data_IF_173198093509
#
_entry.id   IF_173198093509
#
_cell.length_a   1.000
_cell.length_b   1.000
_cell.length_c   1.000
_cell.angle_alpha   90.00
_cell.angle_beta   90.00
_cell.angle_gamma   90.00
#
_symmetry.space_group_name_H-M   'P 1'
#
loop_
_entity.id
_entity.type
_entity.pdbx_description
1 polymer ?
#
# COMPACT_ATOMS: atom_id res chain seq x y z
N UNK A 1 36.84 16.66 -21.16
CA UNK A 1 36.61 18.14 -21.65
C UNK A 1 35.61 18.34 -22.26
N UNK A 2 34.57 18.76 -22.02
CA UNK A 2 33.64 18.98 -22.84
C UNK A 2 33.03 20.40 -21.80
N UNK A 3 33.54 21.92 -22.89
CA UNK A 3 32.90 23.07 -22.30
C UNK A 3 31.29 23.28 -23.17
N UNK A 4 30.45 22.79 -23.13
CA UNK A 4 29.25 23.38 -22.65
C UNK A 4 28.50 24.39 -21.83
N UNK A 5 29.36 25.75 -21.84
CA UNK A 5 28.16 26.58 -20.91
C UNK A 5 27.49 27.51 -22.12
N UNK A 6 26.44 26.66 -22.89
CA UNK A 6 25.59 27.48 -23.71
C UNK A 6 24.41 27.99 -22.53
N UNK A 7 24.38 29.09 -22.61
CA UNK A 7 23.50 30.15 -21.99
C UNK A 7 22.11 29.67 -23.13
N UNK A 8 21.34 28.68 -22.07
CA UNK A 8 19.78 28.86 -22.58
C UNK A 8 19.15 29.53 -22.24
N UNK A 9 18.59 30.74 -23.84
CA UNK A 9 17.38 31.86 -22.82
C UNK A 9 16.63 31.04 -22.10
N UNK A 10 16.31 31.81 -21.15
CA UNK A 10 15.00 31.70 -19.67
C UNK A 10 14.15 31.35 -20.31
N UNK A 11 13.65 32.03 -21.75
CA UNK A 11 12.18 31.84 -22.01
C UNK A 11 12.28 30.90 -22.87
N UNK A 12 13.21 30.16 -23.72
CA UNK A 12 13.24 29.16 -24.04
C UNK A 12 13.22 27.90 -23.36
N UNK A 13 13.90 27.80 -22.26
CA UNK A 13 13.79 26.66 -20.98
C UNK A 13 12.12 26.70 -20.50
N UNK A 14 11.77 27.98 -20.68
CA UNK A 14 10.44 28.14 -19.61
C UNK A 14 9.65 27.41 -20.63
N UNK A 15 9.00 27.81 -22.01
CA UNK A 15 8.40 27.21 -22.63
C UNK A 15 8.56 25.74 -22.89
N UNK A 16 10.14 25.12 -22.91
CA UNK A 16 9.90 23.74 -22.97
C UNK A 16 9.51 22.63 -21.86
N UNK A 17 9.62 23.20 -20.70
CA UNK A 17 9.32 23.22 -19.14
C UNK A 17 7.95 23.44 -19.14
N UNK A 18 7.19 24.18 -19.95
CA UNK A 18 5.64 24.24 -19.49
C UNK A 18 4.78 23.23 -20.88
N UNK A 19 5.44 22.57 -21.84
CA UNK A 19 5.12 22.05 -22.96
C UNK A 19 5.34 20.42 -22.18
N UNK A 20 6.48 20.24 -21.87
CA UNK A 20 6.73 19.12 -20.87
C UNK A 20 6.42 18.91 -19.59
N UNK A 21 5.27 19.90 -19.10
CA UNK A 21 4.50 19.95 -17.70
C UNK A 21 5.49 19.77 -16.84
N UNK A 22 7.07 19.91 -16.19
CA UNK A 22 7.91 20.45 -15.94
C UNK A 22 7.66 21.10 -14.42
N UNK A 23 6.39 21.33 -13.76
CA UNK A 23 6.20 22.49 -13.08
C UNK A 23 7.11 22.79 -12.05
N UNK A 24 7.76 22.06 -11.28
CA UNK A 24 8.88 22.37 -10.17
C UNK A 24 10.23 22.53 -10.51
N UNK A 25 10.32 22.11 -12.22
CA UNK A 25 11.75 22.53 -12.74
C UNK A 25 12.14 23.97 -12.93
N UNK A 26 10.65 24.20 -13.60
CA UNK A 26 10.69 25.57 -13.80
C UNK A 26 10.53 26.65 -12.51
N UNK A 27 9.94 26.16 -11.24
CA UNK A 27 10.65 26.98 -10.03
C UNK A 27 12.46 27.00 -9.53
N UNK A 28 12.45 25.68 -9.75
CA UNK A 28 14.15 25.43 -9.30
C UNK A 28 15.20 26.31 -9.88
N UNK A 29 14.96 25.69 -11.38
CA UNK A 29 15.91 26.69 -12.51
C UNK A 29 15.82 27.90 -12.72
N UNK A 30 14.62 28.62 -12.89
CA UNK A 30 13.86 29.29 -13.06
C UNK A 30 14.19 30.63 -12.15
N UNK A 31 13.57 30.14 -11.01
CA UNK A 31 13.86 31.46 -10.11
C UNK A 31 15.30 31.54 -9.42
N UNK A 32 15.97 30.79 -9.54
CA UNK A 32 17.28 31.09 -8.88
C UNK A 32 18.27 32.50 -9.25
N UNK A 33 18.02 32.88 -10.86
CA UNK A 33 18.48 33.60 -11.46
C UNK A 33 18.41 35.10 -11.38
N UNK A 34 17.60 35.19 -10.37
CA UNK A 34 16.86 36.70 -10.28
C UNK A 34 16.92 37.44 -8.70
N UNK A 35 18.29 37.65 -8.34
CA UNK A 35 17.95 37.71 -6.85
C UNK A 35 19.55 38.14 -5.95
N UNK A 36 19.75 39.73 -6.09
CA UNK A 36 21.18 39.70 -5.27
C UNK A 36 21.23 39.44 -3.88
N UNK A 37 22.78 39.12 -3.21
CA UNK A 37 23.31 38.59 -1.95
C UNK A 37 22.60 39.16 -0.52
N UNK A 38 22.40 38.70 0.18
CA UNK A 38 21.94 38.49 1.46
C UNK A 38 21.50 36.92 2.46
N UNK A 39 22.34 36.30 2.81
CA UNK A 39 22.23 34.86 3.58
C UNK A 39 21.31 35.33 4.46
N UNK A 40 20.39 34.24 4.35
CA UNK A 40 19.80 33.96 5.57
C UNK A 40 20.36 32.23 6.29
N UNK A 41 20.53 32.02 6.97
CA UNK A 41 21.01 30.73 8.09
C UNK A 41 19.57 29.67 7.70
N UNK A 42 20.67 28.38 7.26
CA UNK A 42 19.39 27.51 6.75
C UNK A 42 18.36 27.08 8.62
N UNK A 43 17.25 27.29 8.06
CA UNK A 43 15.97 26.44 8.72
C UNK A 43 15.91 25.53 7.68
N UNK A 44 15.07 24.36 8.20
CA UNK A 44 14.47 23.27 7.18
C UNK A 44 15.28 22.51 6.49
N UNK A 45 14.74 21.15 6.03
CA UNK A 45 15.73 19.85 5.82
C UNK A 45 14.25 19.75 4.55
N UNK A 46 14.72 20.01 3.26
CA UNK A 46 13.96 19.60 2.21
C UNK A 46 13.91 18.21 1.83
N UNK A 47 13.19 17.62 2.10
CA UNK A 47 12.65 16.40 1.53
C UNK A 47 13.82 15.49 0.32
N UNK A 48 14.51 14.94 0.37
CA UNK A 48 15.36 14.13 -0.85
C UNK A 48 14.55 13.24 -1.59
N UNK A 49 14.11 13.84 -2.52
CA UNK A 49 13.28 12.85 -3.76
C UNK A 49 13.54 11.67 -4.13
N UNK A 50 14.84 11.48 -3.82
CA UNK A 50 15.50 10.30 -3.91
C UNK A 50 15.92 9.04 -3.26
N UNK A 51 15.15 8.74 -1.53
CA UNK A 51 15.59 8.46 -0.33
C UNK A 51 14.18 7.73 -0.52
N UNK A 52 13.35 7.18 -1.01
CA UNK A 52 11.93 6.59 -1.22
C UNK A 52 12.20 5.06 -2.23
N UNK A 53 13.77 5.05 -3.43
CA UNK A 53 13.51 3.89 -3.82
C UNK A 53 14.92 2.91 -2.73
N UNK A 54 14.33 1.93 -2.48
CA UNK A 54 15.20 0.46 -2.12
C UNK A 54 15.84 0.37 -1.07
N UNK A 55 16.26 1.35 -0.11
CA UNK A 55 16.65 0.73 1.32
C UNK A 55 16.67 1.98 2.31
N UNK A 56 15.32 1.62 2.78
CA UNK A 56 14.67 2.19 4.64
C UNK A 56 15.31 0.81 5.34
N UNK A 57 16.07 0.93 6.01
CA UNK A 57 16.34 0.23 7.22
C UNK A 57 15.46 0.43 8.31
N UNK A 58 15.07 -0.41 8.94
CA UNK A 58 13.70 -0.46 10.19
C UNK A 58 14.68 -0.03 11.37
N UNK A 59 14.71 1.20 12.41
CA UNK A 59 15.18 1.33 13.22
C UNK A 59 14.76 0.56 14.15
N UNK A 60 16.05 -0.55 14.71
CA UNK A 60 15.56 -1.17 15.69
C UNK A 60 15.62 -0.85 17.11
N UNK A 61 14.47 -1.20 17.57
CA UNK A 61 14.17 -0.87 19.12
C UNK A 61 14.79 -2.53 19.38
N UNK A 62 14.98 -2.49 21.03
CA UNK A 62 15.37 -3.78 21.32
C UNK A 62 13.91 -5.10 21.50
N UNK A 63 14.56 -6.15 21.22
CA UNK A 63 13.68 -7.10 21.74
C UNK A 63 12.72 -7.68 22.85
N UNK A 64 11.37 -7.19 23.58
CA UNK A 64 10.81 -8.24 24.45
C UNK A 64 9.72 -8.52 24.02
N UNK A 65 9.74 -10.28 23.85
CA UNK A 65 8.40 -11.10 23.06
C UNK A 65 7.54 -10.47 22.48
N UNK A 66 7.19 -10.58 20.96
CA UNK A 66 5.83 -9.88 20.20
C UNK A 66 5.81 -10.94 19.48
N UNK A 67 4.42 -11.14 19.13
CA UNK A 67 3.94 -11.83 17.96
C UNK A 67 4.35 -11.16 16.54
N UNK A 68 3.88 -12.07 15.55
CA UNK A 68 4.67 -11.21 14.30
C UNK A 68 3.61 -9.53 13.82
N UNK A 69 4.69 -8.93 13.90
CA UNK A 69 3.65 -6.97 13.28
C UNK A 69 3.18 -7.36 11.71
N UNK A 70 1.91 -7.35 11.53
CA UNK A 70 1.44 -6.72 10.66
C UNK A 70 1.61 -5.31 10.16
N UNK A 71 2.64 -4.70 8.97
CA UNK A 71 2.74 -3.97 8.59
C UNK A 71 2.02 -3.24 7.92
N UNK A 72 0.68 -2.18 8.51
CA UNK A 72 -0.04 -1.87 7.49
C UNK A 72 0.41 -0.86 6.60
N UNK A 73 0.74 -1.01 5.31
CA UNK A 73 1.28 -0.14 4.29
C UNK A 73 0.41 1.01 4.29
N UNK A 74 -0.45 1.94 4.88
CA UNK A 74 -0.97 2.61 4.71
C UNK A 74 -0.91 3.68 6.30
N UNK A 75 -0.60 3.22 6.69
CA UNK A 75 0.21 3.92 8.67
C UNK A 75 1.64 4.10 7.62
N UNK A 76 2.16 4.05 7.04
CA UNK A 76 3.65 4.79 6.68
C UNK A 76 3.52 5.95 5.81
N UNK A 77 1.96 6.49 5.30
CA UNK A 77 1.73 7.30 4.99
C UNK A 77 1.16 8.70 5.66
N UNK A 78 0.70 8.56 7.12
CA UNK A 78 0.66 9.14 8.46
C UNK A 78 2.01 9.51 8.68
N UNK A 79 2.42 10.18 8.27
CA UNK A 79 3.65 11.67 8.59
C UNK A 79 2.63 12.25 9.83
N UNK A 80 3.90 11.84 10.95
CA UNK A 80 3.65 12.95 12.11
C UNK A 80 2.62 13.68 12.13
N UNK A 81 1.54 13.84 13.08
CA UNK A 81 0.70 14.39 13.41
C UNK A 81 1.39 16.06 13.60
N UNK A 82 0.90 17.03 12.76
CA UNK A 82 1.05 18.48 12.59
C UNK A 82 -0.67 18.43 13.13
N UNK A 83 -0.93 18.93 14.22
CA UNK A 83 -1.62 19.73 14.81
C UNK A 83 -2.98 19.51 13.93
N UNK A 84 -3.74 19.08 13.87
CA UNK A 84 -5.56 19.36 13.31
C UNK A 84 -5.48 20.82 13.77
N UNK A 85 -5.44 21.35 12.24
CA UNK A 85 -5.76 22.96 12.52
C UNK A 85 -7.31 22.65 12.63
N UNK A 86 -7.78 23.16 13.67
CA UNK A 86 -9.12 23.47 13.72
C UNK A 86 -9.66 24.29 12.48
N UNK A 87 -10.00 23.42 11.40
CA UNK A 87 -10.88 24.47 9.87
C UNK A 87 -12.24 24.48 11.22
N UNK A 88 -12.46 25.51 11.26
CA UNK A 88 -13.86 26.09 12.04
C UNK A 88 -14.92 25.96 11.07
N UNK A 89 -14.91 25.79 10.23
CA UNK A 89 -15.29 25.91 8.43
C UNK A 89 -15.99 24.54 7.76
N UNK A 90 -15.42 23.41 8.20
CA UNK A 90 -16.09 21.69 7.96
C UNK A 90 -17.38 21.40 8.21
N UNK A 91 -18.60 21.23 7.01
CA UNK A 91 -19.41 20.60 7.40
C UNK A 91 -19.01 19.28 7.98
N UNK A 92 -19.53 18.85 9.24
CA UNK A 92 -20.27 17.57 10.09
C UNK A 92 -21.40 16.48 10.01
N UNK A 93 -21.17 15.37 9.90
CA UNK A 93 -22.63 14.73 10.13
C UNK A 93 -23.79 15.40 10.93
N UNK A 94 -23.36 15.90 11.98
CA UNK A 94 -24.15 16.39 12.66
C UNK A 94 -25.23 17.57 12.40
N UNK A 95 -24.36 18.43 11.12
CA UNK A 95 -25.04 19.55 10.56
C UNK A 95 -26.18 19.35 9.46
N UNK A 96 -25.87 17.91 9.14
CA UNK A 96 -26.75 17.70 8.07
C UNK A 96 -28.32 17.04 8.34
N UNK A 97 -28.88 17.42 7.79
CA UNK A 97 -30.24 16.42 7.41
C UNK A 97 -30.15 15.13 6.42
N UNK A 98 -30.13 13.89 7.62
CA UNK A 98 -29.91 12.48 6.31
C UNK A 98 -30.39 11.70 7.07
N UNK A 99 -30.84 10.72 5.62
CA UNK A 99 -31.53 9.64 6.25
C UNK A 99 -30.89 8.35 6.05
N UNK A 100 -29.87 7.97 7.85
CA UNK A 100 -29.57 7.19 7.43
C UNK A 100 -30.27 6.09 8.58
N UNK A 101 -30.42 4.70 8.15
CA UNK A 101 -31.13 3.96 8.47
C UNK A 101 -30.44 2.56 8.74
N UNK A 102 -30.60 1.71 10.35
CA UNK A 102 -30.27 0.48 11.20
C UNK A 102 -31.57 -0.03 9.96
N UNK A 103 -30.71 -1.68 9.53
CA UNK A 103 -31.31 -2.60 9.02
C UNK A 103 -31.31 -3.78 9.42
N UNK A 104 -31.52 -3.76 10.45
CA UNK A 104 -31.75 -5.11 11.71
C UNK A 104 -32.43 -6.10 11.63
N UNK A 105 -33.57 -6.32 10.82
CA UNK A 105 -34.50 -7.19 10.71
C UNK A 105 -35.00 -7.60 9.17
N UNK A 106 -35.53 -8.82 8.75
CA UNK A 106 -35.61 -9.48 7.55
C UNK A 106 -36.67 -8.53 7.07
N UNK A 107 -37.81 -7.99 7.66
CA UNK A 107 -39.20 -7.11 7.14
C UNK A 107 -38.06 -5.98 5.97
N UNK A 108 -37.24 -5.31 7.29
CA UNK A 108 -36.65 -4.05 6.55
C UNK A 108 -35.35 -4.76 5.58
N UNK A 109 -34.97 -5.52 5.74
CA UNK A 109 -33.83 -6.00 4.27
C UNK A 109 -34.73 -6.05 3.16
N UNK A 110 -35.95 -7.14 3.44
CA UNK A 110 -36.74 -7.21 1.98
C UNK A 110 -36.94 -5.93 2.05
N UNK A 111 -37.50 -4.97 2.66
CA UNK A 111 -38.04 -3.80 1.55
C UNK A 111 -37.24 -3.17 0.97
N UNK A 112 -36.00 -2.60 1.49
CA UNK A 112 -34.61 -2.01 1.15
C UNK A 112 -33.98 -2.83 -0.32
N UNK A 113 -33.78 -3.62 -0.64
CA UNK A 113 -33.63 -4.73 -1.97
C UNK A 113 -34.15 -4.79 -3.00
N UNK A 114 -35.98 -4.44 -2.24
CA UNK A 114 -36.57 -3.97 -3.82
C UNK A 114 -36.60 -2.59 -4.19
N UNK A 115 -36.28 -1.58 -3.01
CA UNK A 115 -35.76 0.01 -3.50
C UNK A 115 -34.32 0.05 -4.34
N UNK A 116 -33.69 -0.47 -3.92
CA UNK A 116 -32.37 -0.35 -4.26
C UNK A 116 -32.04 -0.95 -5.50
N UNK A 117 -32.96 -2.14 -5.52
CA UNK A 117 -32.71 -3.13 -7.03
C UNK A 117 -33.46 -1.72 -8.09
N UNK A 118 -33.76 -0.88 -8.36
CA UNK A 118 -34.03 0.13 -9.37
C UNK A 118 -33.13 0.99 -9.56
N UNK A 119 -31.98 1.19 -8.46
CA UNK A 119 -31.29 2.22 -8.54
C UNK A 119 -30.38 2.12 -9.62
N UNK A 120 -30.05 3.32 -10.53
CA UNK A 120 -28.73 3.55 -11.44
C UNK A 120 -27.62 3.36 -10.89
N UNK A 121 -27.51 3.68 -9.95
CA UNK A 121 -26.19 4.20 -9.23
C UNK A 121 -26.43 3.65 -7.70
N UNK A 122 -25.34 2.98 -6.78
CA UNK A 122 -25.60 2.20 -5.70
C UNK A 122 -24.14 2.35 -5.13
N UNK A 123 -23.94 3.37 -4.36
CA UNK A 123 -22.72 3.07 -3.79
C UNK A 123 -22.57 1.67 -2.81
N UNK A 124 -22.19 1.27 -2.16
CA UNK A 124 -21.58 -0.06 -1.41
C UNK A 124 -19.46 0.33 -0.34
N UNK A 125 -20.13 -0.52 0.38
CA UNK A 125 -19.37 -0.20 1.56
C UNK A 125 -19.45 -1.42 2.38
N UNK A 126 -18.31 -2.44 2.97
CA UNK A 126 -18.07 -3.00 3.68
C UNK A 126 -17.65 -2.94 4.99
N UNK A 127 -17.97 -2.67 6.14
CA UNK A 127 -17.44 -3.11 7.62
C UNK A 127 -16.92 -4.68 7.90
N UNK A 128 -15.16 -4.37 8.48
CA UNK A 128 -14.86 -6.11 8.63
C UNK A 128 -14.07 -5.90 9.21
N UNK A 129 -13.58 -7.18 10.14
CA UNK A 129 -12.67 -7.07 11.35
C UNK A 129 -11.33 -6.69 11.61
N UNK A 130 -10.70 -6.46 10.19
CA UNK A 130 -9.64 -6.33 9.43
C UNK A 130 -9.62 -5.95 8.16
N UNK A 131 -7.91 -4.94 8.12
CA UNK A 131 -7.78 -4.78 6.62
C UNK A 131 -7.14 -5.89 5.56
N UNK A 132 -7.11 -6.94 6.18
CA UNK A 132 -6.64 -7.87 4.85
C UNK A 132 -7.84 -8.48 4.54
N UNK A 133 -8.37 -8.42 3.40
CA UNK A 133 -9.49 -9.11 3.08
C UNK A 133 -9.70 -10.70 3.03
N UNK A 134 -8.86 -11.19 2.67
CA UNK A 134 -8.73 -12.56 2.71
C UNK A 134 -8.72 -13.36 4.14
N UNK A 135 -8.11 -13.00 5.22
CA UNK A 135 -8.53 -13.21 6.34
C UNK A 135 -9.72 -12.82 7.29
N UNK A 136 -10.44 -11.10 7.10
CA UNK A 136 -10.83 -10.50 7.91
C UNK A 136 -12.86 -11.12 7.16
N UNK A 137 -13.03 -10.80 8.33
CA UNK A 137 -14.78 -11.05 8.57
C UNK A 137 -15.71 -10.13 8.22
N UNK A 138 -16.72 -10.02 7.04
CA UNK A 138 -18.10 -9.29 7.16
C UNK A 138 -18.84 -9.14 8.68
N UNK A 139 -19.12 -7.50 9.11
CA UNK A 139 -19.19 -6.63 10.54
C UNK A 139 -20.67 -6.58 9.59
N UNK A 140 -20.70 -5.76 8.44
CA UNK A 140 -21.89 -5.55 7.96
C UNK A 140 -21.85 -4.73 6.34
N UNK A 141 -22.38 -4.37 6.02
CA UNK A 141 -22.63 -3.53 4.34
C UNK A 141 -23.20 -2.42 4.59
N UNK A 142 -22.84 -1.37 3.77
CA UNK A 142 -23.81 0.04 3.63
C UNK A 142 -23.80 0.42 2.46
N UNK A 143 -25.52 0.66 1.67
CA UNK A 143 -25.62 1.34 0.51
C UNK A 143 -25.83 2.63 0.67
N UNK A 144 -25.78 3.45 -0.12
CA UNK A 144 -26.22 4.87 -0.14
C UNK A 144 -26.73 4.71 -2.03
N UNK A 145 -28.09 5.16 -2.49
CA UNK A 145 -28.80 5.63 -3.90
C UNK A 145 -29.07 7.19 -3.58
N UNK A 146 -28.57 7.75 -3.21
CA UNK A 146 -28.93 9.17 -3.02
C UNK A 146 -28.15 10.04 -2.18
N UNK A 147 -27.73 11.19 -2.09
CA UNK A 147 -27.20 11.86 -1.28
C UNK A 147 -27.82 12.50 0.13
N UNK A 148 -27.14 12.10 1.01
CA UNK A 148 -27.82 12.60 2.77
C UNK A 148 -28.41 11.06 2.90
N UNK A 149 -28.40 10.06 2.37
CA UNK A 149 -29.23 8.53 2.37
C UNK A 149 -28.64 7.25 2.32
N UNK A 150 -29.03 6.84 3.41
CA UNK A 150 -27.94 5.78 3.35
C UNK A 150 -28.48 4.70 4.73
N UNK A 151 -27.79 2.95 3.93
CA UNK A 151 -28.91 2.15 4.87
C UNK A 151 -27.16 1.05 5.27
N UNK A 152 -27.20 0.95 6.76
CA UNK A 152 -26.74 -0.46 7.09
C UNK A 152 -27.02 -1.71 7.67
N UNK A 153 -26.59 -2.29 7.11
CA UNK A 153 -27.15 -3.82 7.12
C UNK A 153 -26.12 -4.64 8.12
N UNK A 154 -26.62 -5.04 9.39
CA UNK A 154 -25.38 -5.55 10.40
C UNK A 154 -25.17 -6.77 10.00
N UNK A 155 -24.50 -8.21 10.33
CA UNK A 155 -24.09 -9.36 10.16
C UNK A 155 -23.58 -9.68 11.32
N UNK A 156 -24.45 -11.30 11.24
CA UNK A 156 -23.89 -11.61 12.47
C UNK A 156 -22.65 -12.76 12.89
N UNK A 157 -22.01 -13.13 13.80
CA UNK A 157 -20.69 -13.39 13.53
C UNK A 157 -20.74 -14.94 12.87
N UNK A 158 -21.64 -15.69 13.09
CA UNK A 158 -21.94 -17.36 12.57
C UNK A 158 -22.29 -17.51 11.17
N UNK A 159 -20.56 -17.96 10.07
CA UNK A 159 -20.72 -17.67 9.06
C UNK A 159 -21.82 -18.13 8.37
N UNK A 160 -22.43 -19.03 9.13
CA UNK A 160 -23.74 -19.49 8.25
C UNK A 160 -24.69 -18.69 8.04
N UNK A 161 -25.12 -17.73 9.09
CA UNK A 161 -26.08 -16.58 8.74
C UNK A 161 -25.71 -15.33 8.23
N UNK A 162 -24.51 -15.04 8.14
CA UNK A 162 -24.17 -13.92 7.20
C UNK A 162 -24.34 -14.58 5.75
N UNK A 163 -23.74 -16.01 5.44
CA UNK A 163 -24.38 -16.38 4.06
C UNK A 163 -25.56 -16.30 3.68
N UNK A 164 -26.58 -16.19 4.46
CA UNK A 164 -28.25 -16.12 4.25
C UNK A 164 -28.26 -14.95 4.33
N UNK A 165 -27.74 -13.72 5.00
CA UNK A 165 -27.82 -12.41 4.75
C UNK A 165 -27.31 -12.01 3.23
N UNK A 166 -26.21 -12.16 3.29
CA UNK A 166 -25.35 -11.51 1.88
C UNK A 166 -25.86 -12.60 0.96
N UNK A 167 -26.57 -13.60 0.75
CA UNK A 167 -27.56 -13.95 -0.17
C UNK A 167 -28.82 -13.41 -0.37
N UNK A 168 -29.51 -12.51 0.40
CA UNK A 168 -30.26 -12.28 0.19
C UNK A 168 -30.17 -10.47 -0.90
N UNK A 169 -28.86 -9.97 -0.62
CA UNK A 169 -28.65 -8.95 -1.45
C UNK A 169 -28.13 -9.14 -2.47
N UNK A 170 -27.72 -10.67 -2.73
CA UNK A 170 -27.03 -10.96 -4.20
C UNK A 170 -27.26 -10.34 -5.14
N UNK A 171 -28.59 -10.32 -5.02
CA UNK A 171 -29.04 -9.39 -6.41
C UNK A 171 -28.82 -7.80 -7.41
N UNK A 172 -29.01 -7.12 -5.91
CA UNK A 172 -28.09 -5.87 -5.69
C UNK A 172 -26.56 -5.89 -6.41
N UNK A 173 -25.44 -6.70 -5.69
CA UNK A 173 -24.67 -6.75 -6.06
C UNK A 173 -24.73 -7.31 -7.57
N UNK A 174 -25.14 -8.20 -8.07
CA UNK A 174 -24.82 -9.03 -9.22
C UNK A 174 -25.44 -8.38 -10.41
N UNK A 175 -26.53 -6.86 -10.17
CA UNK A 175 -27.06 -6.16 -11.07
C UNK A 175 -26.22 -5.36 -11.84
N UNK A 176 -26.14 -6.33 -13.24
CA UNK A 176 -25.45 -5.38 -14.28
C UNK A 176 -25.64 -4.01 -14.87
N UNK A 177 -26.55 -3.69 -14.55
CA UNK A 177 -27.83 -2.80 -14.81
C UNK A 177 -26.99 -1.48 -14.07
N UNK A 178 -26.93 -1.11 -12.39
CA UNK A 178 -26.56 -0.67 -11.56
C UNK A 178 -25.11 -0.43 -11.55
N UNK A 179 -24.39 0.87 -11.47
CA UNK A 179 -23.15 1.02 -11.43
C UNK A 179 -23.17 1.21 -10.09
N UNK A 180 -21.78 0.40 -10.10
CA UNK A 180 -21.29 0.35 -8.27
C UNK A 180 -20.34 1.28 -7.62
N UNK A 181 -20.58 1.75 -7.13
CA UNK A 181 -19.49 3.20 -6.30
C UNK A 181 -18.97 2.41 -4.91
N UNK A 182 -17.80 2.73 -4.88
CA UNK A 182 -16.89 2.42 -3.51
C UNK A 182 -15.49 2.97 -3.71
N UNK A 183 -14.85 2.99 -2.24
CA UNK A 183 -13.59 3.93 -1.66
C UNK A 183 -12.88 2.52 -1.63
N UNK A 184 -12.07 2.31 -2.37
CA UNK A 184 -11.09 1.19 -2.96
C UNK A 184 -11.79 -0.48 -3.27
N UNK A 185 -12.87 -0.03 -3.77
CA UNK A 185 -13.87 -0.95 -4.06
C UNK A 185 -13.32 -2.72 -4.25
N UNK A 186 -12.26 -2.60 -4.63
CA UNK A 186 -11.21 -3.44 -4.80
C UNK A 186 -11.34 -4.94 -3.62
N UNK A 187 -11.38 -4.47 -2.38
CA UNK A 187 -11.39 -4.73 -1.07
C UNK A 187 -13.23 -5.36 -1.36
N UNK A 188 -13.50 -4.56 -1.27
CA UNK A 188 -15.22 -4.95 -0.70
C UNK A 188 -15.66 -6.03 -2.02
N UNK A 189 -15.01 -5.92 -2.92
CA UNK A 189 -15.16 -7.30 -3.92
C UNK A 189 -14.40 -8.16 -3.52
N UNK A 190 -13.60 -8.32 -2.85
CA UNK A 190 -13.11 -9.44 -2.33
C UNK A 190 -13.48 -9.67 -0.89
N UNK A 191 -14.04 -9.33 -0.09
CA UNK A 191 -14.90 -9.68 0.78
C UNK A 191 -16.38 -10.62 0.50
N UNK A 192 -17.00 -9.57 -0.30
CA UNK A 192 -18.01 -10.51 -0.76
C UNK A 192 -17.85 -11.59 -1.53
N UNK A 193 -16.86 -11.97 -2.51
CA UNK A 193 -16.56 -13.03 -3.38
C UNK A 193 -15.86 -14.33 -2.02
N UNK A 194 -15.68 -13.67 -1.13
CA UNK A 194 -15.35 -14.80 0.24
C UNK A 194 -16.69 -15.48 0.69
N UNK A 195 -17.76 -14.65 -0.17
CA UNK A 195 -19.08 -15.10 0.72
C UNK A 195 -19.84 -15.82 -0.63
N UNK A 196 -19.08 -15.44 -1.84
CA UNK A 196 -19.56 -16.38 -2.87
C UNK A 196 -20.44 -15.45 -4.01
N UNK A 197 -20.64 -14.20 -3.18
CA UNK A 197 -20.99 -13.03 -4.22
C UNK A 197 -19.88 -11.94 -5.09
N UNK A 198 -20.48 -12.29 -6.32
CA UNK A 198 -19.71 -11.13 -7.35
C UNK A 198 -20.26 -9.63 -7.46
N UNK A 199 -19.55 -8.58 -7.78
CA UNK A 199 -20.10 -7.50 -7.85
C UNK A 199 -19.59 -6.99 -9.43
N UNK A 200 -20.86 -6.77 -10.43
CA UNK A 200 -21.22 -7.00 -11.40
C UNK A 200 -21.48 -5.45 -11.99
N UNK A 201 -21.68 -5.38 -13.34
CA UNK A 201 -22.03 -3.89 -13.91
C UNK A 201 -20.69 -2.81 -13.78
N UNK A 202 -21.58 -1.84 -14.35
CA UNK A 202 -20.36 -0.84 -14.47
C UNK A 202 -19.67 -0.26 -12.65
N UNK A 203 -18.44 -0.39 -12.73
CA UNK A 203 -17.72 0.48 -11.73
C UNK A 203 -17.20 1.64 -11.47
N UNK A 204 -17.29 2.02 -10.43
CA UNK A 204 -16.74 3.59 -9.65
C UNK A 204 -15.52 3.58 -8.49
N UNK A 205 -14.54 3.82 -8.85
CA UNK A 205 -13.56 3.73 -7.49
C UNK A 205 -13.13 4.93 -7.37
N UNK A 206 -13.65 5.44 -5.98
CA UNK A 206 -13.54 7.13 -5.92
C UNK A 206 -11.68 7.48 -5.45
N UNK A 207 -11.12 6.14 -4.77
CA UNK A 207 -9.35 6.41 -4.65
C UNK A 207 -8.76 6.22 -6.22
N UNK A 208 -9.44 5.09 -7.02
CA UNK A 208 -8.45 5.49 -8.21
C UNK A 208 -9.20 6.40 -9.55
N UNK A 209 -10.26 7.34 -9.15
CA UNK A 209 -10.95 8.68 -9.72
C UNK A 209 -9.32 9.94 -9.05
N UNK A 210 -9.56 9.77 -8.08
CA UNK A 210 -8.97 11.12 -7.40
C UNK A 210 -7.32 10.59 -7.74
N UNK A 211 -6.73 9.26 -7.96
CA UNK A 211 -5.41 8.77 -7.78
C UNK A 211 -5.10 9.41 -9.73
N UNK A 212 -6.00 8.77 -10.75
CA UNK A 212 -5.91 9.49 -11.93
C UNK A 212 -5.52 10.90 -12.36
N UNK A 213 -6.83 11.74 -11.38
CA UNK A 213 -6.51 12.96 -11.17
C UNK A 213 -5.38 13.51 -11.00
N UNK A 214 -4.73 12.79 -9.50
CA UNK A 214 -3.61 13.47 -8.53
C UNK A 214 -3.01 12.69 -8.64
N UNK A 215 -2.38 11.88 -9.17
CA UNK A 215 -1.37 10.97 -8.20
C UNK A 215 -0.57 10.32 -7.24
N UNK A 216 -0.17 12.03 -7.59
CA UNK A 216 1.12 12.43 -6.29
C UNK A 216 0.72 13.00 -4.79
N UNK A 217 -0.49 12.80 -4.56
CA UNK A 217 -1.62 13.14 -3.38
C UNK A 217 -1.83 12.11 -2.59
N UNK A 218 -2.89 12.46 -1.36
CA UNK A 218 -3.68 11.33 -1.09
C UNK A 218 -4.75 10.70 -1.44
N UNK A 219 -5.04 9.63 -1.37
CA UNK A 219 -7.13 8.87 -2.09
C UNK A 219 -7.57 8.52 -0.85
N UNK A 220 -7.15 8.74 0.38
CA UNK A 220 -8.23 8.22 1.49
C UNK A 220 -9.31 9.15 1.50
N UNK A 221 -10.76 8.45 1.99
CA UNK A 221 -11.78 9.09 1.76
C UNK A 221 -12.02 10.43 2.82
N UNK A 222 -11.27 10.34 4.10
CA UNK A 222 -11.12 11.79 4.77
C UNK A 222 -10.62 12.64 4.29
N UNK A 223 -9.65 12.56 3.10
CA UNK A 223 -8.71 13.38 2.56
C UNK A 223 -9.37 14.10 1.69
N UNK A 224 -10.20 13.22 0.92
CA UNK A 224 -11.20 13.35 -0.36
C UNK A 224 -12.50 14.01 0.00
N UNK A 225 -12.61 13.70 0.96
CA UNK A 225 -13.97 14.61 1.94
C UNK A 225 -13.50 16.10 2.27
N UNK A 226 -12.90 16.21 2.72
CA UNK A 226 -12.03 17.66 3.32
C UNK A 226 -12.16 18.90 2.15
N UNK A 227 -11.19 17.87 0.88
CA UNK A 227 -10.97 18.64 -0.49
C UNK A 227 -11.63 18.81 -1.45
N UNK A 228 -12.71 18.07 -1.40
CA UNK A 228 -13.85 18.22 -2.05
C UNK A 228 -15.28 18.75 -1.49
N UNK A 229 -15.70 18.35 -0.40
CA UNK A 229 -16.69 18.34 -0.18
C UNK A 229 -16.84 19.05 0.89
N UNK A 230 -15.84 19.73 1.66
CA UNK A 230 -15.61 20.29 2.54
C UNK A 230 -16.31 19.95 3.74
N UNK A 231 -16.46 18.55 3.85
CA UNK A 231 -16.84 17.99 4.94
C UNK A 231 -15.53 16.88 5.83
N UNK A 232 -15.98 16.99 7.47
CA UNK A 232 -15.01 15.99 8.10
C UNK A 232 -16.01 15.10 8.76
N UNK A 233 -15.91 13.82 7.99
CA UNK A 233 -16.11 12.46 8.25
C UNK A 233 -15.77 12.20 9.77
N UNK A 234 -16.73 11.12 10.01
CA UNK A 234 -16.56 10.47 11.48
C UNK A 234 -14.63 9.54 11.59
N UNK A 235 -14.03 9.20 12.23
CA UNK A 235 -12.42 9.05 12.09
C UNK A 235 -13.10 7.54 12.99
N UNK A 236 -12.70 6.61 12.48
CA UNK A 236 -12.33 4.78 12.21
C UNK A 236 -12.30 4.94 14.20
N UNK A 237 -11.03 5.70 14.48
CA UNK A 237 -10.63 5.80 15.86
C UNK A 237 -11.56 6.23 16.83
N UNK A 238 -12.31 6.99 16.75
CA UNK A 238 -14.03 7.90 17.22
C UNK A 238 -14.07 6.25 17.74
N UNK A 239 -14.59 5.45 16.71
CA UNK A 239 -15.53 4.12 17.33
C UNK A 239 -14.65 2.96 17.62
N UNK A 240 -13.70 2.36 17.53
CA UNK A 240 -12.67 1.36 17.98
C UNK A 240 -11.61 2.01 18.74
N UNK A 241 -10.98 3.09 18.82
CA UNK A 241 -10.04 3.74 19.56
C UNK A 241 -8.91 3.97 18.71
N UNK A 242 -7.95 4.69 19.72
CA UNK A 242 -6.72 5.23 18.89
C UNK A 242 -5.43 3.42 18.26
N UNK A 243 -5.22 3.48 17.20
CA UNK A 243 -3.98 2.49 17.35
C UNK A 243 -3.55 2.04 18.55
N UNK A 244 -3.51 0.93 18.70
CA UNK A 244 -2.00 -0.14 20.10
C UNK A 244 -3.61 -1.14 20.62
N UNK A 245 -2.47 -1.72 21.28
CA UNK A 245 -3.39 -2.92 22.48
C UNK A 245 -4.81 -3.10 23.27
N UNK A 246 -4.97 -2.12 23.26
CA UNK A 246 -6.84 -1.74 23.75
C UNK A 246 -7.91 -1.25 22.05
N UNK A 247 -7.24 -1.59 21.10
CA UNK A 247 -8.06 -0.95 19.69
C UNK A 247 -9.50 -2.39 19.82
N UNK A 248 -10.54 -1.56 20.11
CA UNK A 248 -11.36 -2.56 19.51
C UNK A 248 -11.88 -2.97 18.10
N UNK A 249 -12.32 -4.32 18.05
CA UNK A 249 -12.79 -4.86 16.90
C UNK A 249 -13.85 -4.20 16.47
N UNK A 250 -14.42 -3.86 15.12
CA UNK A 250 -15.24 -3.37 14.46
C UNK A 250 -16.76 -4.35 14.73
N UNK A 251 -16.33 -5.66 15.09
CA UNK A 251 -17.38 -6.61 15.85
C UNK A 251 -17.73 -6.82 17.22
N UNK A 252 -16.76 -5.77 17.76
CA UNK A 252 -17.59 -5.88 19.10
C UNK A 252 -18.45 -5.04 19.41
N UNK A 253 -18.70 -3.99 18.53
CA UNK A 253 -19.54 -2.87 18.82
C UNK A 253 -21.05 -3.12 18.21
N UNK A 254 -21.96 -2.47 19.06
CA UNK A 254 -23.47 -2.82 18.96
C UNK A 254 -23.82 -2.05 17.42
N UNK A 255 -24.50 -2.52 16.62
CA UNK A 255 -24.96 -2.01 15.75
C UNK A 255 -25.07 -0.38 15.54
N UNK A 256 -25.97 0.10 16.39
CA UNK A 256 -26.73 1.27 17.16
C UNK A 256 -25.50 1.92 16.87
N UNK A 257 -24.43 1.83 17.17
CA UNK A 257 -22.65 3.01 17.82
C UNK A 257 -21.75 3.17 15.93
N UNK A 258 -22.38 1.61 15.43
CA UNK A 258 -21.41 1.47 13.84
C UNK A 258 -22.43 2.12 12.96
N UNK A 259 -23.79 2.19 13.00
CA UNK A 259 -24.62 2.62 11.31
C UNK A 259 -24.56 3.85 11.04
N UNK A 260 -23.99 4.34 12.22
CA UNK A 260 -24.18 6.20 11.46
C UNK A 260 -22.64 6.39 10.89
N UNK A 261 -21.74 5.81 11.13
CA UNK A 261 -20.20 5.65 10.16
C UNK A 261 -20.16 5.17 9.25
N UNK A 262 -20.79 3.57 9.30
CA UNK A 262 -20.94 3.10 8.26
C UNK A 262 -21.93 3.63 7.04
N UNK A 263 -23.30 4.33 6.79
CA UNK A 263 -23.40 4.87 5.89
C UNK A 263 -22.64 6.22 6.13
N UNK A 264 -22.31 7.00 7.06
CA UNK A 264 -21.55 8.35 6.53
C UNK A 264 -20.61 7.64 5.24
N UNK A 265 -20.01 6.51 5.41
CA UNK A 265 -18.72 6.13 4.31
C UNK A 265 -19.58 5.74 2.92
N UNK A 266 -20.79 5.05 3.13
CA UNK A 266 -20.98 4.91 1.88
C UNK A 266 -21.98 6.19 1.19
N UNK A 267 -22.75 6.84 2.28
CA UNK A 267 -22.78 8.33 1.25
C UNK A 267 -21.86 9.47 0.81
N UNK A 268 -20.82 9.78 2.01
CA UNK A 268 -19.34 10.15 1.37
C UNK A 268 -19.13 9.49 -0.26
N UNK A 269 -18.96 8.61 -0.17
CA UNK A 269 -18.43 8.06 -1.56
C UNK A 269 -19.42 8.08 -2.43
N UNK A 270 -20.61 8.21 -2.79
CA UNK A 270 -21.34 8.63 -3.58
C UNK A 270 -21.44 10.21 -4.05
N UNK A 271 -21.50 11.22 -2.71
CA UNK A 271 -20.99 12.77 -3.26
C UNK A 271 -19.92 12.46 -3.85
N UNK A 272 -18.68 12.18 -3.54
CA UNK A 272 -17.26 12.23 -4.08
C UNK A 272 -17.35 12.00 -5.30
N UNK A 273 -17.88 10.58 -5.70
CA UNK A 273 -18.38 10.11 -7.57
C UNK A 273 -18.71 11.21 -7.51
N UNK A 274 -19.96 12.17 -7.61
CA UNK A 274 -20.29 12.75 -8.35
C UNK A 274 -19.72 14.30 -8.74
N UNK A 275 -18.79 14.34 -7.91
CA UNK A 275 -17.62 15.33 -8.18
C UNK A 275 -16.99 14.94 -8.80
N UNK A 276 -16.01 13.73 -8.39
CA UNK A 276 -14.90 12.87 -9.44
C UNK A 276 -15.04 12.45 -10.54
N UNK A 277 -16.39 12.55 -11.06
CA UNK A 277 -16.83 12.34 -12.73
C UNK A 277 -16.75 13.14 -13.40
N UNK A 278 -17.40 14.33 -12.47
CA UNK A 278 -17.25 15.79 -13.59
C UNK A 278 -15.82 16.40 -13.37
N UNK A 279 -14.94 15.94 -13.09
CA UNK A 279 -13.43 16.54 -12.76
C UNK A 279 -12.75 15.49 -13.86
N UNK A 280 -13.24 14.17 -14.13
CA UNK A 280 -12.33 13.38 -14.85
C UNK A 280 -12.86 13.59 -16.39
N UNK A 281 -13.64 14.56 -16.33
CA UNK A 281 -14.37 14.71 -17.65
C UNK A 281 -13.79 16.04 -18.29
N UNK A 282 -13.70 16.80 -17.01
CA UNK A 282 -13.30 18.30 -17.66
C UNK A 282 -11.83 18.16 -17.74
N UNK A 283 -10.93 17.26 -17.30
CA UNK A 283 -9.43 17.28 -17.50
C UNK A 283 -9.35 16.02 -18.65
N UNK A 284 -10.33 15.05 -19.40
CA UNK A 284 -10.14 14.27 -20.58
C UNK A 284 -9.60 13.19 -19.67
N UNK A 285 -9.80 12.65 -18.65
CA UNK A 285 -9.22 11.34 -17.72
C UNK A 285 -10.50 10.14 -18.24
N UNK A 286 -11.58 10.53 -18.78
CA UNK A 286 -12.13 9.73 -18.21
C UNK A 286 -12.38 7.89 -19.44
N UNK A 287 -11.69 8.44 -20.76
CA UNK A 287 -10.89 6.91 -21.03
C UNK A 287 -9.75 6.26 -20.08
N UNK A 288 -8.92 6.71 -19.71
CA UNK A 288 -8.12 6.17 -18.59
C UNK A 288 -8.59 5.98 -17.52
N UNK A 289 -9.61 6.56 -17.05
CA UNK A 289 -9.84 5.35 -15.47
C UNK A 289 -11.15 4.50 -16.15
N UNK A 290 -12.09 4.57 -17.17
CA UNK A 290 -13.03 3.69 -17.51
C UNK A 290 -12.85 2.51 -18.47
N UNK A 291 -11.48 2.92 -19.25
CA UNK A 291 -11.24 1.89 -20.25
C UNK A 291 -9.62 0.87 -19.80
N UNK A 292 -9.32 1.74 -18.80
CA UNK A 292 -7.99 0.73 -18.25
C UNK A 292 -8.17 0.80 -16.79
N UNK A 293 -8.26 1.86 -15.95
CA UNK A 293 -8.22 1.31 -15.00
C UNK A 293 -9.43 0.70 -13.83
N UNK A 294 -10.61 0.56 -14.09
CA UNK A 294 -12.08 0.07 -13.71
C UNK A 294 -11.74 -0.97 -13.97
N UNK A 295 -11.65 -1.79 -15.49
CA UNK A 295 -11.29 -3.24 -16.16
C UNK A 295 -10.06 -3.85 -15.55
N UNK A 296 -9.48 -3.10 -15.34
CA UNK A 296 -8.26 -4.19 -13.88
C UNK A 296 -8.91 -4.25 -12.77
N UNK A 297 -9.63 -3.86 -12.12
CA UNK A 297 -10.52 -3.88 -10.62
C UNK A 297 -10.31 -5.30 -10.40
N UNK A 298 -11.50 -5.96 -10.90
CA UNK A 298 -12.00 -7.49 -11.12
C UNK A 298 -10.56 -7.81 -11.33
N UNK A 299 -9.84 -8.08 -12.32
CA UNK A 299 -8.66 -8.59 -12.71
C UNK A 299 -7.81 -8.71 -11.50
N UNK A 300 -7.85 -8.23 -11.24
CA UNK A 300 -6.90 -7.66 -9.78
C UNK A 300 -7.50 -8.47 -8.75
N UNK A 301 -8.89 -8.53 -8.25
CA UNK A 301 -9.49 -9.21 -7.35
C UNK A 301 -9.44 -10.41 -7.93
N UNK A 302 -9.45 -11.04 -9.21
CA UNK A 302 -9.32 -12.36 -9.38
C UNK A 302 -8.16 -12.99 -9.00
N UNK A 303 -6.82 -12.39 -9.35
CA UNK A 303 -5.32 -12.54 -8.96
C UNK A 303 -5.28 -12.51 -7.68
N UNK A 304 -5.77 -11.65 -6.60
CA UNK A 304 -5.61 -12.02 -5.31
C UNK A 304 -6.13 -12.62 -4.52
N UNK A 305 -7.38 -13.22 -4.48
CA UNK A 305 -8.42 -13.94 -4.29
C UNK A 305 -7.96 -15.20 -4.45
N UNK A 306 -7.54 -15.55 -5.85
CA UNK A 306 -6.41 -16.73 -6.28
C UNK A 306 -5.60 -17.51 -5.47
N UNK A 307 -4.15 -16.51 -4.84
CA UNK A 307 -3.35 -16.53 -4.23
C UNK A 307 -2.22 -17.29 -5.81
N UNK A 308 -1.33 -17.93 -4.60
CA UNK A 308 -0.32 -18.45 -5.15
C UNK A 308 0.20 -19.76 -4.35
N UNK A 309 0.57 -21.07 -4.40
CA UNK A 309 1.05 -22.03 -3.97
C UNK A 309 2.50 -21.81 -3.57
N UNK A 310 3.08 -22.26 -2.47
CA UNK A 310 4.17 -22.68 -2.28
C UNK A 310 4.72 -23.93 -1.81
N UNK A 311 5.70 -24.31 -2.47
CA UNK A 311 6.08 -25.68 -1.80
C UNK A 311 7.19 -25.42 -0.86
N UNK A 312 6.35 -25.42 0.58
CA UNK A 312 6.75 -25.30 2.00
C UNK A 312 7.71 -26.36 2.62
N UNK A 313 8.22 -27.59 1.90
CA UNK A 313 9.06 -28.57 2.08
C UNK A 313 10.47 -27.96 0.99
N UNK A 314 10.34 -27.63 0.27
CA UNK A 314 11.74 -26.90 -0.81
C UNK A 314 11.91 -25.70 -0.05
N UNK A 315 11.10 -24.80 0.35
CA UNK A 315 11.40 -23.66 1.59
C UNK A 315 12.32 -23.89 3.09
N UNK A 316 11.71 -25.18 3.63
CA UNK A 316 12.36 -25.26 4.70
C UNK A 316 13.68 -26.19 4.47
N UNK A 317 13.73 -26.85 3.38
CA UNK A 317 15.09 -27.40 2.93
C UNK A 317 16.24 -26.47 3.07
N UNK A 318 15.70 -25.12 1.46
CA UNK A 318 16.78 -24.35 1.28
C UNK A 318 16.85 -23.12 2.89
N UNK A 319 15.97 -23.11 3.82
CA UNK A 319 15.96 -22.61 5.19
C UNK A 319 17.43 -23.33 5.86
N UNK A 320 17.69 -24.56 5.60
CA UNK A 320 18.53 -25.21 6.51
C UNK A 320 19.82 -25.35 6.01
N UNK A 321 19.71 -25.62 4.58
CA UNK A 321 20.86 -24.66 3.31
C UNK A 321 21.75 -23.39 3.86
N UNK A 322 20.87 -22.28 4.11
CA UNK A 322 21.02 -20.73 3.89
C UNK A 322 21.65 -20.96 5.02
N UNK A 323 20.84 -21.54 6.40
CA UNK A 323 21.62 -21.45 8.18
C UNK A 323 22.66 -21.98 7.94
N UNK A 324 23.20 -23.08 7.48
CA UNK A 324 24.58 -23.74 7.76
C UNK A 324 25.15 -22.56 7.04
N UNK A 325 25.19 -21.87 5.71
CA UNK A 325 25.91 -21.39 5.27
C UNK A 325 26.16 -19.82 5.46
N UNK A 326 25.18 -19.30 6.02
CA UNK A 326 25.33 -18.25 7.07
C UNK A 326 26.38 -17.98 8.25
N UNK A 327 26.24 -19.39 9.00
CA UNK A 327 27.64 -19.79 10.20
C UNK A 327 28.96 -19.65 9.73
N UNK A 328 29.10 -20.61 8.42
CA UNK A 328 30.08 -20.79 7.79
C UNK A 328 30.94 -19.37 7.61
N UNK A 329 29.99 -18.60 7.01
CA UNK A 329 30.48 -17.30 6.48
C UNK A 329 30.61 -16.41 7.53
N UNK A 330 29.66 -16.35 8.46
CA UNK A 330 29.65 -15.72 9.66
C UNK A 330 30.96 -16.16 10.82
N UNK A 331 31.85 -17.12 10.45
CA UNK A 331 33.12 -17.87 11.16
C UNK A 331 34.11 -17.09 10.16
N UNK A 332 33.80 -16.87 8.44
CA UNK A 332 35.28 -16.39 8.03
C UNK A 332 35.24 -15.05 8.12
N UNK A 333 33.96 -14.27 8.79
CA UNK A 333 33.84 -12.78 8.96
C UNK A 333 34.91 -13.20 10.41
N UNK A 334 34.52 -13.39 11.31
CA UNK A 334 35.25 -13.72 12.36
C UNK A 334 36.73 -13.54 12.60
N UNK A 335 36.72 -14.87 11.95
CA UNK A 335 38.61 -15.06 12.09
C UNK A 335 39.25 -13.98 11.26
N UNK A 336 38.65 -13.19 10.07
CA UNK A 336 39.07 -12.24 9.59
C UNK A 336 39.19 -10.93 10.21
N UNK A 337 38.06 -10.70 11.32
CA UNK A 337 37.65 -9.66 11.90
C UNK A 337 38.61 -9.62 13.05
N UNK A 338 39.44 -10.89 13.76
CA UNK A 338 40.31 -11.04 15.14
C UNK A 338 38.61 -10.74 16.02
N UNK A 339 37.55 -10.87 15.91
CA UNK A 339 36.77 -10.75 17.05
C UNK A 339 35.05 -11.06 16.33
N UNK A 340 34.12 -11.20 17.76
CA UNK A 340 32.58 -11.36 17.69
C UNK A 340 32.35 -10.06 17.38
N UNK A 341 31.55 -9.86 16.81
CA UNK A 341 30.33 -8.59 16.75
C UNK A 341 28.86 -8.88 16.14
N UNK A 342 28.14 -8.01 15.75
CA UNK A 342 26.96 -7.97 15.41
C UNK A 342 26.68 -7.99 13.69
N UNK A 343 27.38 -8.80 12.97
CA UNK A 343 27.39 -8.34 11.40
C UNK A 343 26.17 -7.60 10.84
N UNK A 344 24.50 -7.69 11.32
CA UNK A 344 24.10 -7.03 11.13
C UNK A 344 23.51 -5.47 11.54
N UNK A 345 23.92 -4.92 12.78
CA UNK A 345 24.72 -3.67 12.81
C UNK A 345 25.58 -3.05 12.28
N UNK A 346 24.78 -2.14 11.48
CA UNK A 346 25.90 -0.82 10.31
C UNK A 346 26.90 -0.27 11.63
N UNK A 347 26.79 -0.12 12.71
CA UNK A 347 27.37 0.35 13.89
C UNK A 347 28.64 -0.29 13.94
N UNK A 348 28.40 -1.72 14.36
CA UNK A 348 29.74 -2.78 14.81
C UNK A 348 30.16 -2.80 13.69
N UNK A 349 29.78 -3.01 12.46
CA UNK A 349 30.40 -3.42 11.04
C UNK A 349 31.34 -2.27 10.72
N UNK A 350 31.01 -0.58 10.89
CA UNK A 350 31.62 0.29 10.41
C UNK A 350 32.51 0.25 11.39
N UNK A 351 32.69 0.04 12.36
CA UNK A 351 33.91 0.44 13.87
C UNK A 351 34.86 -0.81 13.59
N UNK A 352 34.14 -2.14 13.11
CA UNK A 352 35.21 -2.90 12.77
C UNK A 352 35.84 -3.13 11.55
N UNK A 353 35.72 -2.38 10.47
CA UNK A 353 35.88 -2.08 9.52
C UNK A 353 37.01 -0.85 9.03
N UNK A 354 36.04 0.37 10.06
CA UNK A 354 36.93 1.50 9.95
C UNK A 354 38.06 1.55 10.65
N UNK A 355 37.43 1.39 12.06
CA UNK A 355 38.46 2.08 13.14
C UNK A 355 39.20 0.89 13.49
N UNK A 356 39.11 -0.54 13.51
CA UNK A 356 40.16 -1.51 13.47
C UNK A 356 40.95 -2.09 12.44
N UNK A 357 39.77 -2.48 11.36
CA UNK A 357 40.86 -2.72 10.28
C UNK A 357 41.50 -1.71 9.34
N UNK A 358 40.94 -0.18 9.71
CA UNK A 358 41.32 0.51 9.27
C UNK A 358 41.38 0.49 7.29
N UNK A 359 40.63 0.04 7.06
CA UNK A 359 40.85 -0.54 5.46
C UNK A 359 40.36 0.06 4.42
N UNK A 360 39.81 1.62 4.96
CA UNK A 360 39.97 3.12 3.96
C UNK A 360 40.43 4.55 4.74
N UNK A 361 41.00 5.07 4.60
CA UNK A 361 41.30 6.26 5.67
C UNK A 361 40.44 7.32 5.70
N UNK A 362 39.29 7.61 4.52
CA UNK A 362 38.60 8.25 4.69
C UNK A 362 37.19 7.66 4.48
N UNK A 363 36.49 6.92 5.60
CA UNK A 363 35.50 6.17 5.38
C UNK A 363 34.11 7.61 5.15
N UNK A 364 33.27 7.56 4.75
CA UNK A 364 31.98 7.94 4.57
C UNK A 364 31.13 8.35 6.04
N UNK A 365 30.60 9.26 6.41
CA UNK A 365 29.84 9.15 7.53
C UNK A 365 28.75 9.73 7.47
N UNK A 366 27.32 9.16 8.22
CA UNK A 366 26.08 10.14 8.01
C UNK A 366 26.28 11.04 8.61
N UNK A 367 24.64 12.44 9.22
CA UNK A 367 25.03 13.49 9.44
C UNK A 367 25.40 13.12 11.03
N UNK A 368 24.58 12.38 11.35
CA UNK A 368 25.04 11.44 13.14
C UNK A 368 26.37 10.72 13.55
N UNK A 369 27.26 11.19 12.51
CA UNK A 369 28.92 10.64 12.77
C UNK A 369 29.25 9.40 12.67
N UNK A 370 28.05 8.57 12.39
CA UNK A 370 28.55 7.30 12.17
C UNK A 370 28.63 6.60 10.86
N UNK A 371 29.28 5.48 10.68
CA UNK A 371 29.77 5.07 9.36
C UNK A 371 28.82 4.71 8.44
N UNK A 372 28.70 4.83 7.45
CA UNK A 372 27.73 4.30 6.38
C UNK A 372 28.30 3.14 5.96
N UNK A 373 27.58 1.89 5.83
CA UNK A 373 27.82 0.95 5.37
C UNK A 373 26.76 0.12 4.52
N UNK A 374 25.90 1.08 3.95
CA UNK A 374 24.63 0.53 2.75
C UNK A 374 25.51 -0.43 2.10
N UNK A 375 25.00 -1.21 1.24
CA UNK A 375 25.35 -2.29 -0.16
C UNK A 375 26.16 -1.07 -0.91
N UNK A 376 25.71 -0.44 -1.59
CA UNK A 376 26.36 0.28 -2.46
C UNK A 376 28.28 0.85 -1.79
N UNK A 377 28.01 1.28 -0.76
CA UNK A 377 29.12 2.16 -0.04
C UNK A 377 30.23 0.87 0.21
N UNK A 378 29.79 -0.26 0.81
CA UNK A 378 30.65 -1.51 1.00
C UNK A 378 31.12 -1.88 -0.44
N UNK A 379 30.39 -2.12 -1.39
CA UNK A 379 30.63 -2.92 -2.74
C UNK A 379 31.44 -1.95 -3.32
N UNK A 380 31.45 -0.33 -3.18
CA UNK A 380 32.96 0.66 -3.80
C UNK A 380 33.99 -0.14 -2.99
N UNK A 381 34.31 -0.68 -1.96
CA UNK A 381 35.16 -0.98 -1.49
C UNK A 381 35.85 -2.55 -1.10
N UNK A 382 34.81 -3.30 -2.18
CA UNK A 382 34.50 -4.65 -2.01
C UNK A 382 36.22 -4.88 -2.57
N UNK A 383 37.27 -4.40 -3.28
CA UNK A 383 38.73 -4.81 -3.50
C UNK A 383 39.47 -4.39 -2.40
N UNK A 384 39.34 -3.97 -1.67
CA UNK A 384 40.05 -2.95 -0.54
C UNK A 384 40.53 -4.45 0.57
N UNK A 385 39.38 -5.69 1.01
CA UNK A 385 39.77 -6.39 1.83
C UNK A 385 38.35 -7.35 1.53
N UNK A 386 38.72 -8.52 1.47
CA UNK A 386 37.91 -9.65 1.34
C UNK A 386 36.63 -9.79 2.47
N UNK A 387 37.15 -9.75 3.95
CA UNK A 387 36.23 -9.00 5.00
C UNK A 387 34.50 -8.29 4.14
N UNK A 388 34.98 -7.95 3.50
CA UNK A 388 33.35 -6.86 2.81
C UNK A 388 32.54 -7.49 2.10
N UNK A 389 33.39 -8.72 1.03
CA UNK A 389 32.69 -9.52 0.35
C UNK A 389 31.48 -10.58 1.05
N UNK A 390 32.54 -11.01 2.12
CA UNK A 390 31.95 -11.72 2.92
C UNK A 390 30.34 -11.39 3.79
N UNK A 391 30.75 -9.88 4.22
CA UNK A 391 29.63 -9.33 4.99
C UNK A 391 28.80 -8.98 4.21
N UNK A 392 28.65 -8.82 2.78
CA UNK A 392 27.54 -8.21 1.70
C UNK A 392 27.17 -9.75 1.08
N UNK A 393 27.74 -10.82 1.26
CA UNK A 393 27.55 -12.11 1.11
C UNK A 393 26.40 -12.80 2.18
N UNK A 394 27.13 -12.37 3.43
CA UNK A 394 26.22 -12.81 4.65
C UNK A 394 24.93 -11.94 4.62
N UNK A 395 25.18 -10.43 4.48
CA UNK A 395 23.74 -9.40 4.70
C UNK A 395 22.64 -9.69 3.91
N UNK A 396 22.95 -10.29 2.16
CA UNK A 396 22.46 -10.29 1.50
C UNK A 396 21.72 -11.94 1.41
N UNK A 397 22.46 -13.47 2.01
CA UNK A 397 21.46 -14.33 2.52
C UNK A 397 20.58 -14.44 3.88
N UNK A 398 21.39 -13.18 4.62
CA UNK A 398 20.62 -13.04 5.71
C UNK A 398 18.95 -12.62 5.55
N UNK A 399 18.72 -12.12 4.80
CA UNK A 399 17.87 -11.04 3.68
C UNK A 399 16.68 -12.30 3.09
N UNK A 400 17.81 -12.53 2.26
CA UNK A 400 16.58 -13.42 1.79
C UNK A 400 16.14 -14.89 2.53
N UNK A 401 16.79 -15.30 3.67
CA UNK A 401 16.23 -16.14 4.91
C UNK A 401 15.09 -15.50 5.70
N UNK A 402 15.61 -14.33 5.88
CA UNK A 402 14.55 -13.73 6.68
C UNK A 402 13.16 -12.96 6.15
N UNK A 403 13.30 -12.40 4.96
CA UNK A 403 12.18 -11.96 4.04
C UNK A 403 11.83 -12.72 3.39
N UNK A 404 11.85 -13.81 2.98
CA UNK A 404 11.31 -15.19 2.07
C UNK A 404 10.99 -16.27 2.75
N UNK A 405 12.08 -16.46 2.89
CA UNK A 405 12.22 -18.24 3.11
C UNK A 405 11.50 -18.54 4.28
N UNK A 406 11.85 -17.90 5.52
CA UNK A 406 11.39 -18.20 6.72
C UNK A 406 9.67 -17.26 6.45
N UNK A 407 9.94 -16.21 6.26
CA UNK A 407 8.35 -15.87 6.19
C UNK A 407 7.32 -15.96 5.60
N UNK A 408 7.33 -16.19 4.02
CA UNK A 408 6.57 -16.48 3.39
C UNK A 408 5.59 -17.92 3.85
N UNK A 409 5.78 -18.89 4.23
CA UNK A 409 5.29 -19.73 4.72
C UNK A 409 4.51 -20.01 5.87
N UNK A 410 4.81 -18.28 6.98
CA UNK A 410 3.85 -18.56 7.66
C UNK A 410 2.34 -17.45 7.69
N UNK A 411 3.00 -16.88 6.08
CA UNK A 411 1.42 -15.32 5.18
C UNK A 411 1.22 -16.69 4.56
N UNK A 412 0.94 -18.33 4.17
CA UNK A 412 0.03 -19.04 3.87
C UNK A 412 -1.47 -18.63 4.72
N UNK A 413 -2.33 -18.31 4.03
CA UNK A 413 -3.66 -18.27 4.22
C UNK A 413 -4.23 -19.78 4.46
N UNK A 414 -4.67 -20.07 6.21
CA UNK A 414 -4.95 -21.71 6.19
C UNK A 414 -6.60 -21.78 5.75
N UNK A 415 -7.10 -21.14 5.21
CA UNK A 415 -8.50 -21.24 4.40
C UNK A 415 -8.54 -21.42 3.31
N UNK A 416 -7.38 -21.12 2.30
CA UNK A 416 -7.01 -21.52 0.58
C UNK A 416 -5.88 -22.43 0.78
N UNK A 417 -4.80 -22.53 1.66
CA UNK A 417 -3.58 -22.76 1.61
C UNK A 417 -2.67 -22.48 1.01
N UNK A 418 -3.14 -20.72 0.35
CA UNK A 418 -2.46 -19.96 -0.64
C UNK A 418 -1.37 -18.81 0.05
N UNK A 419 -0.91 -18.08 -0.23
CA UNK A 419 -0.52 -16.55 -0.23
C UNK A 419 -1.21 -15.73 -1.03
N UNK A 420 -1.64 -15.10 -0.45
CA UNK A 420 -2.34 -13.62 -1.00
C UNK A 420 -1.60 -12.66 -0.81
N UNK A 421 -1.36 -11.89 -1.85
CA UNK A 421 -0.70 -10.45 -1.76
C UNK A 421 -1.87 -9.51 -2.65
N UNK A 422 -1.54 -8.01 -1.82
CA UNK A 422 -2.53 -6.76 -2.45
C UNK A 422 -1.55 -6.37 -3.69
N UNK A 423 -2.08 -6.40 -4.73
CA UNK A 423 -1.69 -5.37 -6.29
C UNK A 423 -2.10 -3.59 -5.90
N UNK A 424 -1.70 -2.92 -5.76
CA UNK A 424 -1.91 -1.88 -5.48
C UNK A 424 -1.69 -0.63 -6.68
N UNK A 425 -2.91 0.09 -7.15
CA UNK A 425 -2.90 1.13 -8.57
C UNK A 425 -2.66 2.51 -7.83
N UNK A 426 -2.95 2.54 -6.94
CA UNK A 426 -3.08 4.40 -6.30
C UNK A 426 -1.79 4.24 -5.38
N UNK A 427 -0.88 3.80 -5.91
CA UNK A 427 0.64 3.81 -4.38
C UNK A 427 1.74 4.30 -5.24
N UNK A 428 1.90 4.26 -6.49
CA UNK A 428 2.93 5.16 -7.82
C UNK A 428 2.54 6.18 -8.99
N UNK A 429 3.14 7.27 -8.36
CA UNK A 429 2.77 8.15 -9.43
C UNK A 429 3.04 7.82 -10.88
N UNK A 430 3.57 7.13 -11.38
CA UNK A 430 3.86 6.35 -12.56
C UNK A 430 2.73 5.24 -13.41
N UNK A 431 1.91 4.85 -12.87
CA UNK A 431 0.90 3.59 -13.19
C UNK A 431 1.45 2.15 -13.27
N UNK A 432 2.80 2.36 -12.16
CA UNK A 432 3.03 1.03 -12.18
C UNK A 432 2.29 0.30 -11.08
N UNK A 433 1.79 -0.65 -10.81
CA UNK A 433 1.11 -1.79 -9.79
C UNK A 433 2.13 -1.56 -8.70
N UNK A 434 2.03 -1.48 -7.61
CA UNK A 434 2.65 -2.12 -6.53
C UNK A 434 2.31 -3.16 -5.86
N UNK A 435 2.91 -4.47 -5.07
CA UNK A 435 2.37 -5.81 -4.28
C UNK A 435 3.12 -5.14 -3.02
N UNK A 436 2.31 -5.82 -2.24
CA UNK A 436 2.26 -5.67 -0.30
C UNK A 436 1.69 -6.61 0.64
N UNK A 437 1.72 -6.88 1.71
CA UNK A 437 1.62 -8.17 2.34
C UNK A 437 1.21 -9.29 2.12
N UNK A 438 2.17 -10.22 1.27
CA UNK A 438 3.45 -10.02 1.02
C UNK A 438 3.81 -9.14 -0.44
N UNK A 439 5.23 -8.34 -0.54
CA UNK A 439 5.48 -7.87 -1.83
C UNK A 439 6.11 -8.95 -2.41
N UNK A 440 5.48 -9.42 -3.57
CA UNK A 440 5.87 -10.72 -4.33
C UNK A 440 6.55 -10.00 -5.69
N UNK A 441 7.11 -8.42 -5.85
CA UNK A 441 7.36 -7.57 -6.74
C UNK A 441 9.07 -8.16 -6.78
N UNK A 442 9.26 -7.74 -5.70
CA UNK A 442 11.06 -7.66 -5.18
C UNK A 442 11.81 -9.03 -4.72
N UNK A 443 11.19 -10.07 -5.30
CA UNK A 443 11.33 -11.37 -5.03
C UNK A 443 13.12 -11.51 -5.98
N UNK A 444 13.75 -11.86 -5.45
CA UNK A 444 15.66 -11.68 -6.24
C UNK A 444 15.15 -12.73 -7.27
N UNK A 445 16.12 -12.16 -8.80
CA UNK A 445 16.31 -13.23 -9.96
C UNK A 445 17.53 -13.28 -10.48
N UNK A 446 18.51 -12.30 -10.04
CA UNK A 446 19.66 -12.03 -10.70
C UNK A 446 20.71 -13.31 -10.09
N UNK A 447 20.60 -13.69 -8.89
CA UNK A 447 21.52 -15.11 -8.09
C UNK A 447 20.88 -15.79 -8.35
N UNK A 448 21.66 -16.89 -7.98
CA UNK A 448 20.99 -18.14 -7.89
C UNK A 448 20.23 -18.82 -6.61
N UNK A 449 21.00 -17.66 -5.36
CA UNK A 449 19.98 -18.13 -4.24
C UNK A 449 18.85 -17.87 -4.46
N UNK A 450 18.37 -16.37 -5.04
CA UNK A 450 16.93 -16.14 -5.13
C UNK A 450 16.68 -16.39 -6.58
N UNK A 451 17.13 -17.79 -7.30
CA UNK A 451 16.16 -18.50 -8.05
C UNK A 451 15.35 -19.84 -7.17
N UNK A 452 16.20 -20.05 -6.06
CA UNK A 452 15.52 -20.99 -5.33
C UNK A 452 14.75 -20.46 -4.93
N UNK A 453 14.66 -19.54 -4.12
CA UNK A 453 13.27 -19.15 -3.57
C UNK A 453 12.33 -18.72 -4.74
N UNK A 454 12.25 -18.71 -6.16
CA UNK A 454 11.22 -18.74 -7.32
C UNK A 454 10.86 -19.65 -7.56
N UNK A 455 11.40 -21.05 -7.39
CA UNK A 455 11.49 -22.73 -7.36
C UNK A 455 10.38 -22.69 -6.34
N UNK A 456 9.87 -22.41 -5.69
CA UNK A 456 9.20 -22.28 -4.24
C UNK A 456 7.44 -22.54 -4.67
N UNK A 457 7.55 -21.13 -5.42
CA UNK A 457 6.55 -20.89 -5.91
C UNK A 457 5.88 -22.22 -6.97
N UNK A 458 4.46 -23.10 -6.77
CA UNK A 458 4.44 -23.78 -7.63
C UNK A 458 2.78 -23.75 -8.40
N UNK A 459 2.61 -24.17 -9.60
CA UNK A 459 1.70 -24.21 -9.81
C UNK A 459 0.36 -25.41 -8.81
N UNK A 460 -1.13 -24.94 -9.66
CA UNK A 460 -1.58 -26.31 -9.32
C UNK A 460 -1.90 -27.77 -9.90
N UNK A 461 -2.25 -28.74 -9.68
CA UNK A 461 -2.04 -30.35 -10.18
C UNK A 461 -2.47 -30.05 -11.10
N UNK A 462 -1.89 -30.11 -12.24
CA UNK A 462 -2.41 -30.10 -13.75
C UNK A 462 -2.29 -29.00 -14.20
N UNK A 463 -1.61 -27.80 -13.69
CA UNK A 463 -1.67 -26.38 -14.17
C UNK A 463 0.04 -25.81 -14.46
N UNK A 464 0.24 -24.83 -15.30
CA UNK A 464 1.60 -24.84 -15.75
C UNK A 464 1.80 -23.22 -15.68
N UNK A 465 3.21 -22.34 -14.99
CA UNK A 465 3.32 -21.21 -15.16
C UNK A 465 3.30 -20.65 -16.55
N UNK A 466 3.05 -19.73 -16.72
CA UNK A 466 3.18 -18.75 -18.06
C UNK A 466 3.65 -17.39 -18.09
N UNK A 467 4.97 -17.38 -18.28
CA UNK A 467 5.20 -15.83 -18.22
C UNK A 467 5.58 -15.52 -19.58
N UNK A 468 4.76 -14.10 -19.51
CA UNK A 468 5.15 -13.31 -20.93
C UNK A 468 5.50 -11.67 -20.03
N UNK A 469 6.42 -10.99 -21.21
CA UNK A 469 6.66 -9.97 -21.05
C UNK A 469 7.05 -9.08 -22.59
N UNK A 470 6.35 -7.76 -22.33
CA UNK A 470 7.03 -7.17 -23.85
C UNK A 470 8.21 -6.69 -23.13
N UNK A 471 9.10 -6.44 -24.11
CA UNK A 471 10.17 -6.30 -24.83
C UNK A 471 10.09 -4.70 -25.44
N UNK A 472 10.80 -4.20 -24.16
CA UNK A 472 11.16 -2.55 -24.54
C UNK A 472 9.77 -1.34 -24.73
N UNK A 473 9.23 -2.31 -23.70
CA UNK A 473 7.29 -1.35 -24.20
C UNK A 473 7.55 -0.02 -23.37
N UNK A 474 8.63 0.52 -22.45
CA UNK A 474 9.04 1.77 -22.19
C UNK A 474 9.23 2.65 -23.54
N UNK A 475 9.81 2.30 -24.07
CA UNK A 475 10.45 2.86 -25.39
C UNK A 475 10.23 3.31 -26.48
N UNK A 476 8.63 2.75 -26.40
CA UNK A 476 7.26 2.81 -27.12
C UNK A 476 6.85 4.30 -26.68
#
# INVERSE_FOLDING_TARGET
LFPYTTLFRSEELHKIFEELEFRTLIDRVLKKGSGNSSSPTPTSPVPDLFAGTLFAQPQTSTPENSAPIQGDLFANFAGEGTGVSENSNLTRLEMLDVDYQLIDTEYKRAEIIQKLLTSEILSIDTETTGTEPMDAELVGMSFSDAENRAYYVPVPAEREEVLKIVNEFRPLFENEKSMKVGQNIKYDMIILQNYGVQVKGKLFDTMLAHYVLQPELRHNMDYLAEIYLHYQTIHIDELIGARGKNQKNMRDLPPEDVYRYACEDADVTLKLKNVLEKELKEQGAEHLFYEIEMPLVPVLVNIESNGVLLDTEALKQSSQHFTVRLQEIEKEIYEMAGETFNISSAKQVGEVLFDKLKIVEKAKKTKTGQYVTSEEVLQSYRSKHDIIGKILEYRGLKKLLSTYIDALPQLINPRTGRIHTSFNQAVTATGRLSSSNPNLQNIPIRDEDGKEIRKAFIPDTGCEFFSADYSQIELR
#
